data_IF_033905072406
#
_entry.id   IF_033905072406
#
_cell.length_a   1.000
_cell.length_b   1.000
_cell.length_c   1.000
_cell.angle_alpha   90.00
_cell.angle_beta   90.00
_cell.angle_gamma   90.00
#
_symmetry.space_group_name_H-M   'P 1'
#
loop_
_entity.id
_entity.type
_entity.pdbx_description
1 polymer ?
#
# COMPACT_ATOMS: atom_id res chain seq x y z
N UNK A 1 -19.47 -9.79 21.09
CA UNK A 1 -17.89 -9.99 21.00
C UNK A 1 -18.44 -10.09 19.45
N UNK A 2 -17.07 -9.37 18.64
CA UNK A 2 -17.17 -9.60 16.77
C UNK A 2 -16.78 -10.90 16.44
N UNK A 3 -17.36 -12.18 15.77
CA UNK A 3 -16.67 -13.01 15.46
C UNK A 3 -15.25 -12.90 15.16
N UNK A 4 -14.40 -12.71 15.19
CA UNK A 4 -12.72 -12.79 14.79
C UNK A 4 -13.47 -13.85 13.50
N UNK A 5 -13.85 -13.86 12.37
CA UNK A 5 -13.27 -14.71 10.73
C UNK A 5 -12.19 -14.71 11.06
N UNK A 6 -11.69 -16.35 11.15
CA UNK A 6 -9.88 -16.36 11.17
C UNK A 6 -9.33 -16.33 9.83
N UNK A 7 -10.05 -16.32 8.65
CA UNK A 7 -9.90 -17.00 7.18
C UNK A 7 -10.72 -15.90 6.25
N UNK A 8 -9.54 -15.43 5.66
CA UNK A 8 -10.21 -14.55 4.59
C UNK A 8 -9.11 -14.37 3.43
N UNK A 9 -9.83 -14.73 2.16
CA UNK A 9 -9.48 -15.36 1.16
C UNK A 9 -8.85 -13.40 0.52
N UNK A 10 -7.70 -13.61 -0.31
CA UNK A 10 -7.34 -12.64 -1.32
C UNK A 10 -7.95 -12.58 -2.41
N UNK A 11 -8.96 -11.41 -2.30
CA UNK A 11 -9.96 -10.63 -3.65
C UNK A 11 -9.37 -9.39 -4.14
N UNK A 12 -9.16 -9.43 -5.43
CA UNK A 12 -9.37 -7.28 -6.00
C UNK A 12 -10.49 -6.88 -5.44
N UNK A 13 -10.16 -5.40 -5.40
CA UNK A 13 -10.99 -5.01 -4.98
C UNK A 13 -12.18 -4.67 -5.84
N UNK A 14 -13.85 -4.65 -5.45
CA UNK A 14 -14.14 -4.04 -6.64
C UNK A 14 -14.51 -2.73 -7.40
N UNK A 15 -14.04 -1.39 -7.07
CA UNK A 15 -14.11 -0.42 -6.90
C UNK A 15 -12.43 -0.21 -7.62
N UNK A 16 -12.30 1.55 -8.28
CA UNK A 16 -10.80 1.67 -8.38
C UNK A 16 -10.64 2.21 -6.81
N UNK A 17 -8.95 1.94 -6.67
CA UNK A 17 -8.37 2.41 -5.74
C UNK A 17 -7.51 3.46 -5.50
N UNK A 18 -7.19 4.25 -5.16
CA UNK A 18 -6.22 5.29 -5.20
C UNK A 18 -6.05 5.86 -3.74
N UNK A 19 -5.08 4.81 -2.89
CA UNK A 19 -5.14 5.28 -1.44
C UNK A 19 -3.28 5.60 -1.57
N UNK A 20 -3.04 5.78 -0.10
CA UNK A 20 -1.66 5.75 0.58
C UNK A 20 -1.18 5.24 1.71
N UNK A 21 -0.13 4.66 2.32
CA UNK A 21 0.61 4.27 3.36
C UNK A 21 0.22 5.08 4.08
N UNK A 22 0.19 5.56 5.06
CA UNK A 22 -0.10 6.78 6.11
C UNK A 22 1.22 6.18 7.53
N UNK A 23 1.27 5.00 7.67
CA UNK A 23 1.92 4.57 8.78
C UNK A 23 2.98 3.16 8.83
N UNK A 24 3.34 2.70 9.33
CA UNK A 24 3.65 1.62 10.09
C UNK A 24 4.05 1.35 11.05
N UNK A 25 3.70 0.13 11.62
CA UNK A 25 3.71 -0.33 12.96
C UNK A 25 5.19 -0.63 13.82
N UNK A 26 6.39 -1.35 12.33
CA UNK A 26 7.32 -1.83 12.94
C UNK A 26 8.39 -0.99 13.49
N UNK A 27 7.82 1.30 13.30
CA UNK A 27 8.83 1.83 14.03
C UNK A 27 9.92 2.15 13.34
N UNK A 28 10.33 1.66 12.29
CA UNK A 28 11.47 1.64 11.31
C UNK A 28 10.76 2.63 9.83
N UNK A 29 11.54 3.69 9.48
CA UNK A 29 11.78 3.93 8.20
C UNK A 29 11.25 3.64 6.88
N UNK A 30 11.59 2.01 6.75
CA UNK A 30 11.45 1.19 5.52
C UNK A 30 10.39 0.39 6.17
N UNK A 31 9.24 -0.07 5.10
CA UNK A 31 8.43 -1.03 5.51
C UNK A 31 9.02 -2.44 4.91
N UNK A 32 8.74 -3.55 5.65
CA UNK A 32 9.27 -5.01 5.02
C UNK A 32 8.16 -5.64 4.38
N UNK A 33 8.62 -7.13 3.74
CA UNK A 33 7.64 -7.88 4.37
C UNK A 33 7.35 -8.48 5.35
N UNK A 34 5.65 -8.32 5.25
CA UNK A 34 5.37 -9.20 6.41
C UNK A 34 4.79 -7.82 7.48
N UNK A 35 5.59 -6.40 7.48
CA UNK A 35 4.85 -5.32 8.54
C UNK A 35 3.33 -5.39 7.81
N UNK A 36 3.03 -4.69 9.14
CA UNK A 36 1.64 -4.32 9.32
C UNK A 36 1.61 -2.53 8.85
N UNK A 37 0.53 -2.15 7.98
CA UNK A 37 0.92 -0.97 7.56
C UNK A 37 -1.08 -0.74 7.36
N UNK A 38 -1.04 1.25 7.59
CA UNK A 38 -2.17 1.74 7.71
C UNK A 38 -2.36 2.21 6.52
N UNK A 39 -3.65 2.31 5.69
CA UNK A 39 -3.95 2.97 5.06
C UNK A 39 -5.22 3.78 4.82
N UNK A 40 -4.69 5.42 4.15
CA UNK A 40 -6.34 6.55 3.89
C UNK A 40 -7.35 5.88 3.26
N UNK A 41 -7.67 4.48 3.18
CA UNK A 41 -8.48 4.10 2.36
C UNK A 41 -9.14 3.16 3.71
N UNK A 42 -10.79 3.44 3.86
CA UNK A 42 -11.51 2.67 4.89
C UNK A 42 -12.61 2.23 4.36
N UNK A 43 -13.66 1.91 5.43
CA UNK A 43 -14.96 1.32 4.72
C UNK A 43 -15.78 2.06 4.05
N UNK A 44 -15.79 3.83 4.52
CA UNK A 44 -16.52 4.80 3.40
C UNK A 44 -15.88 4.77 2.35
N UNK A 45 -14.81 4.51 1.95
CA UNK A 45 -14.46 4.31 0.30
C UNK A 45 -14.24 2.95 -0.26
N UNK A 46 -14.87 2.33 0.57
CA UNK A 46 -15.34 0.58 -0.39
C UNK A 46 -14.02 -0.44 0.31
N UNK A 47 -12.95 0.09 1.02
CA UNK A 47 -12.49 -1.41 1.71
C UNK A 47 -13.11 -2.15 2.33
N UNK A 48 -12.89 -3.56 1.81
CA UNK A 48 -12.90 -4.57 2.33
C UNK A 48 -12.09 -5.53 3.11
N UNK A 49 -11.92 -6.69 3.99
CA UNK A 49 -11.18 -7.47 4.77
C UNK A 49 -11.31 -8.48 3.28
N UNK A 50 -9.71 -9.14 2.92
CA UNK A 50 -9.26 -9.35 1.84
C UNK A 50 -8.51 -9.07 0.92
N UNK A 51 -9.28 -7.41 0.61
CA UNK A 51 -8.84 -6.75 -0.36
C UNK A 51 -7.24 -6.47 -0.51
N UNK A 52 -6.72 -7.14 -1.68
CA UNK A 52 -5.36 -7.18 -2.02
C UNK A 52 -5.26 -5.99 -3.35
N UNK A 53 -3.82 -4.84 -2.55
CA UNK A 53 -3.57 -4.01 -3.30
C UNK A 53 -1.75 -3.98 -4.02
N UNK A 54 -1.55 -3.26 -5.31
CA UNK A 54 -0.59 -3.08 -5.51
C UNK A 54 0.09 -2.09 -5.10
N UNK A 55 1.37 -2.25 -4.58
CA UNK A 55 2.07 -0.79 -3.80
C UNK A 55 3.07 -0.13 -4.61
N UNK A 56 2.98 1.10 -4.59
CA UNK A 56 3.82 2.05 -6.15
C UNK A 56 4.45 2.57 -5.63
N UNK A 57 5.57 2.64 -5.37
CA UNK A 57 6.26 3.68 -5.12
C UNK A 57 6.58 4.84 -5.66
N UNK A 58 6.70 6.43 -5.60
CA UNK A 58 6.96 7.50 -6.51
C UNK A 58 8.19 7.11 -7.06
N UNK A 59 8.76 7.28 -7.93
CA UNK A 59 10.15 7.45 -8.73
C UNK A 59 10.41 9.15 -8.20
N UNK A 60 12.49 8.93 -7.66
CA UNK A 60 12.67 10.21 -6.90
C UNK A 60 13.04 11.19 -8.19
N UNK A 61 12.76 12.80 -8.13
CA UNK A 61 13.35 13.35 -9.04
C UNK A 61 14.77 13.39 -9.17
N UNK A 62 15.20 13.00 -10.21
CA UNK A 62 16.89 12.95 -10.33
C UNK A 62 17.44 14.43 -11.13
N UNK A 63 18.43 14.71 -11.22
CA UNK A 63 19.39 15.30 -11.67
C UNK A 63 19.72 14.73 -12.91
N UNK A 64 18.93 14.75 -13.97
CA UNK A 64 19.69 14.47 -15.52
C UNK A 64 21.53 14.49 -15.65
N UNK A 65 22.49 13.53 -15.91
CA UNK A 65 24.04 14.41 -15.78
C UNK A 65 24.24 15.04 -17.07
N UNK A 66 23.44 14.48 -18.65
CA UNK A 66 23.66 15.14 -19.81
C UNK A 66 23.02 16.83 -19.44
N UNK A 67 21.79 16.72 -19.76
CA UNK A 67 20.90 17.58 -19.70
C UNK A 67 21.00 18.80 -18.48
N UNK A 68 21.00 18.58 -17.08
CA UNK A 68 21.79 18.60 -15.77
C UNK A 68 20.14 19.27 -15.66
N UNK A 69 19.24 18.67 -16.16
CA UNK A 69 17.52 18.94 -15.56
C UNK A 69 17.27 18.17 -14.82
N UNK A 70 16.21 18.83 -14.00
CA UNK A 70 15.56 17.82 -12.67
C UNK A 70 14.23 16.96 -13.71
N UNK A 71 14.28 15.15 -13.61
CA UNK A 71 13.79 14.52 -14.42
C UNK A 71 12.99 13.28 -13.31
N UNK A 72 11.85 13.37 -13.56
CA UNK A 72 10.67 12.51 -12.67
C UNK A 72 11.00 11.29 -13.38
N UNK A 73 11.96 10.17 -11.91
CA UNK A 73 11.61 8.42 -12.55
C UNK A 73 10.30 8.35 -12.79
N UNK A 74 10.17 7.19 -13.26
CA UNK A 74 8.79 6.55 -13.71
C UNK A 74 8.41 5.71 -12.28
N UNK A 75 7.20 6.03 -11.74
CA UNK A 75 6.41 5.07 -10.18
C UNK A 75 6.81 3.76 -10.67
N UNK A 76 6.98 2.54 -9.19
CA UNK A 76 7.48 1.59 -9.64
C UNK A 76 6.59 0.64 -8.98
N UNK A 77 5.44 -0.32 -9.27
CA UNK A 77 5.14 -1.34 -8.40
C UNK A 77 5.98 -2.03 -8.05
N UNK A 78 6.14 -1.72 -6.53
CA UNK A 78 7.25 -2.56 -5.79
C UNK A 78 6.62 -3.67 -4.83
N UNK A 79 5.51 -3.49 -4.64
CA UNK A 79 4.96 -5.03 -3.56
C UNK A 79 3.48 -4.96 -3.32
N UNK A 80 3.05 -5.91 -2.89
CA UNK A 80 1.61 -6.19 -3.00
C UNK A 80 1.09 -6.49 -1.12
N UNK A 81 -0.13 -5.79 -0.62
CA UNK A 81 -0.17 -6.03 0.48
C UNK A 81 -1.85 -6.82 0.26
N UNK A 82 -2.46 -7.43 1.80
CA UNK A 82 -3.94 -7.55 2.03
C UNK A 82 -4.31 -6.88 2.79
N UNK A 83 -5.49 -6.46 2.74
CA UNK A 83 -6.24 -5.60 4.18
C UNK A 83 -7.06 -6.69 5.12
N UNK A 84 -6.68 -6.65 6.41
CA UNK A 84 -7.06 -7.74 6.94
C UNK A 84 -7.97 -7.06 8.09
N UNK A 85 -8.03 -5.82 7.97
CA UNK A 85 -9.26 -5.13 8.99
C UNK A 85 -9.16 -3.53 8.43
N UNK A 86 -10.81 -3.17 8.51
CA UNK A 86 -11.36 -2.12 7.85
C UNK A 86 -11.88 -1.26 9.62
N UNK A 87 -11.73 0.43 9.10
CA UNK A 87 -12.22 1.22 9.66
C UNK A 87 -12.94 1.81 9.17
N UNK A 88 -13.78 3.52 9.28
CA UNK A 88 -14.58 3.66 8.57
C UNK A 88 -13.87 4.31 8.09
N UNK A 89 -12.77 5.62 8.23
CA UNK A 89 -11.47 6.15 7.10
C UNK A 89 -10.48 5.70 6.61
N UNK A 90 -9.91 4.44 7.70
CA UNK A 90 -8.65 3.48 7.28
C UNK A 90 -8.68 2.13 7.36
N UNK A 91 -7.72 1.96 6.69
CA UNK A 91 -7.94 0.24 6.90
C UNK A 91 -6.62 -0.49 7.50
N UNK A 92 -6.21 -1.91 7.75
CA UNK A 92 -4.83 -2.18 8.45
C UNK A 92 -4.51 -3.17 6.83
N UNK A 93 -3.43 -3.30 6.54
CA UNK A 93 -2.76 -4.33 5.53
C UNK A 93 -1.75 -5.21 6.09
N UNK A 94 -1.48 -5.94 5.73
CA UNK A 94 -0.33 -6.47 5.98
C UNK A 94 0.46 -6.63 4.35
N UNK A 95 1.68 -6.76 3.99
CA UNK A 95 2.55 -6.09 2.83
C UNK A 95 2.91 -8.35 3.38
N UNK A 96 2.21 -8.05 1.81
CA UNK A 96 2.41 -9.99 1.80
C UNK A 96 4.14 -10.17 0.95
N UNK A 97 4.23 -9.29 0.25
CA UNK A 97 5.45 -9.52 -1.08
C UNK A 97 6.01 -8.27 -1.55
N UNK A 98 7.73 -7.85 -1.30
CA UNK A 98 7.87 -6.30 -1.24
C UNK A 98 9.26 -6.85 -2.28
N UNK A 99 9.46 -6.02 -3.42
CA UNK A 99 10.88 -6.29 -3.62
C UNK A 99 12.11 -5.53 -3.32
N UNK A 100 12.06 -4.24 -2.66
CA UNK A 100 12.37 -3.68 -2.36
C UNK A 100 11.98 -2.71 -1.23
N UNK A 101 12.48 -2.40 -0.40
CA UNK A 101 12.08 -1.59 0.99
C UNK A 101 10.76 -0.32 0.32
N UNK A 102 9.52 -0.51 1.11
CA UNK A 102 8.57 0.41 0.75
C UNK A 102 8.87 1.84 2.05
N UNK A 103 7.67 2.69 1.13
CA UNK A 103 7.82 4.37 2.23
C UNK A 103 6.49 4.37 2.62
N UNK A 104 6.05 4.97 4.13
CA UNK A 104 5.07 6.01 4.19
C UNK A 104 5.29 7.01 2.96
N UNK A 105 4.00 7.31 2.52
CA UNK A 105 3.52 8.06 1.63
C UNK A 105 3.20 7.17 -0.32
N UNK A 106 3.97 5.90 -0.07
CA UNK A 106 3.79 4.97 -1.16
C UNK A 106 2.10 5.16 -1.65
N UNK A 107 1.60 4.82 -2.45
CA UNK A 107 0.46 4.61 -3.18
C UNK A 107 -0.21 3.40 -3.52
N UNK A 108 -1.44 2.87 -3.43
CA UNK A 108 -1.54 1.41 -3.57
C UNK A 108 -2.65 1.90 -4.50
N UNK A 109 -2.97 0.63 -5.14
CA UNK A 109 -3.94 0.67 -6.13
C UNK A 109 -4.10 -0.94 -6.36
N UNK A 110 -5.17 -0.95 -7.50
CA UNK A 110 -6.03 -2.25 -7.68
C UNK A 110 -4.56 -2.76 -8.40
N UNK A 111 -4.34 -4.04 -8.05
CA UNK A 111 -3.57 -5.08 -8.39
C UNK A 111 -3.25 -5.35 -9.96
N UNK A 112 -4.17 -5.00 -10.76
CA UNK A 112 -4.04 -5.33 -12.23
C UNK A 112 -5.16 -5.10 -12.87
#
# INVERSE_FOLDING_TARGET
>A
ERKVDSIFYPKAPSDEVNGVILHVFSGVRNIGQYDVVVLNWGSRDGATIGDVLAVHTKGPVVKDRITQELVKLPDERRGILMVFRTFEKVSYGLILRTEAPLKVGDVVKNPS
#
